data_IF_098890599556
#
_entry.id   IF_098890599556
#
_cell.length_a   1.000
_cell.length_b   1.000
_cell.length_c   1.000
_cell.angle_alpha   90.00
_cell.angle_beta   90.00
_cell.angle_gamma   90.00
#
_symmetry.space_group_name_H-M   'P 1'
#
loop_
_entity.id
_entity.type
_entity.pdbx_description
1 polymer ?
#
# COMPACT_ATOMS: atom_id res chain seq x y z
N UNK A 1 13.10 7.94 -32.60
CA UNK A 1 11.94 7.36 -33.39
C UNK A 1 10.69 7.84 -31.77
N UNK A 2 9.82 8.74 -32.32
CA UNK A 2 8.58 9.11 -31.67
C UNK A 2 7.34 8.84 -32.33
N UNK A 3 7.13 7.25 -31.18
CA UNK A 3 5.91 6.43 -31.34
C UNK A 3 5.82 6.30 -29.96
N UNK A 4 4.27 7.10 -29.59
CA UNK A 4 3.25 7.18 -28.78
C UNK A 4 3.38 5.93 -27.77
N UNK A 5 4.03 5.58 -26.73
CA UNK A 5 3.75 4.02 -26.45
C UNK A 5 2.33 4.51 -25.51
N UNK A 6 1.48 3.94 -26.06
CA UNK A 6 -0.08 3.19 -25.66
C UNK A 6 0.02 1.38 -25.09
N UNK A 7 1.08 1.09 -24.61
CA UNK A 7 0.14 -0.05 -24.34
C UNK A 7 -0.56 -0.67 -23.18
N UNK A 8 -0.89 -1.31 -23.23
CA UNK A 8 -1.94 -1.68 -21.73
C UNK A 8 -1.02 -2.82 -20.99
N UNK A 9 -1.21 -3.06 -19.65
CA UNK A 9 0.16 -3.72 -19.49
C UNK A 9 -0.06 -5.71 -19.82
N UNK A 10 -1.07 -6.07 -20.30
CA UNK A 10 -0.40 -7.03 -20.99
C UNK A 10 -0.03 -7.08 -22.64
N UNK A 11 0.30 -5.78 -23.41
CA UNK A 11 0.90 -5.63 -24.19
C UNK A 11 2.29 -5.23 -24.00
N UNK A 12 2.38 -4.16 -22.23
CA UNK A 12 3.88 -4.76 -22.24
C UNK A 12 4.35 -5.33 -22.11
N UNK A 13 4.05 -6.28 -21.03
CA UNK A 13 4.21 -7.53 -20.45
C UNK A 13 4.66 -8.56 -21.84
N UNK A 14 4.02 -8.66 -23.15
CA UNK A 14 3.92 -9.52 -23.61
C UNK A 14 5.27 -8.85 -24.96
N UNK A 15 5.35 -7.66 -24.98
CA UNK A 15 6.27 -6.65 -25.84
C UNK A 15 8.11 -6.70 -25.03
N UNK A 16 7.71 -6.41 -23.57
CA UNK A 16 9.11 -5.61 -23.08
C UNK A 16 10.35 -6.39 -23.13
N UNK A 17 10.50 -7.69 -23.07
CA UNK A 17 11.63 -8.30 -23.58
C UNK A 17 12.36 -8.14 -24.83
N UNK A 18 11.19 -7.62 -25.71
CA UNK A 18 11.64 -7.04 -26.93
C UNK A 18 12.71 -5.98 -27.12
N UNK A 19 11.58 -4.80 -25.75
CA UNK A 19 12.19 -3.16 -26.14
C UNK A 19 12.87 -3.21 -25.08
N UNK A 20 13.36 -4.06 -24.40
CA UNK A 20 14.44 -4.03 -23.27
C UNK A 20 16.54 -4.36 -24.34
N UNK A 21 15.62 -5.53 -24.84
CA UNK A 21 16.80 -5.90 -26.12
C UNK A 21 17.09 -4.61 -26.70
N UNK A 22 16.03 -4.19 -27.47
CA UNK A 22 16.35 -3.49 -28.54
C UNK A 22 16.83 -2.11 -28.01
N UNK A 23 16.60 -1.47 -26.73
CA UNK A 23 17.12 -0.72 -26.07
C UNK A 23 18.83 -0.90 -25.71
N UNK A 24 18.80 -2.10 -24.79
CA UNK A 24 20.14 -2.40 -24.22
C UNK A 24 21.12 -1.95 -25.87
N UNK A 25 20.86 -2.95 -27.03
CA UNK A 25 21.55 -2.63 -28.24
C UNK A 25 22.16 -1.47 -28.60
N UNK A 26 20.75 -1.00 -28.47
CA UNK A 26 21.00 0.67 -29.28
C UNK A 26 22.04 1.66 -28.40
N UNK A 27 21.91 1.79 -27.01
CA UNK A 27 22.39 2.53 -25.99
C UNK A 27 24.15 2.45 -24.67
N UNK A 28 24.06 0.95 -24.87
CA UNK A 28 24.71 0.11 -24.45
C UNK A 28 24.69 -0.20 -22.63
N UNK A 29 23.48 0.25 -22.39
CA UNK A 29 23.15 0.87 -21.11
C UNK A 29 21.80 -0.35 -20.54
N UNK A 30 22.02 -0.57 -18.82
CA UNK A 30 21.71 -1.70 -18.19
C UNK A 30 20.33 -2.19 -18.18
N UNK A 31 19.62 -3.07 -17.65
CA UNK A 31 18.34 -3.35 -17.98
C UNK A 31 17.33 -2.00 -16.76
N UNK A 32 18.61 -1.68 -15.37
CA UNK A 32 17.33 -0.74 -14.65
C UNK A 32 17.35 0.69 -15.48
N UNK A 33 18.70 0.89 -16.43
CA UNK A 33 18.10 2.01 -17.29
C UNK A 33 16.85 2.39 -18.15
N UNK A 34 16.61 1.49 -18.67
CA UNK A 34 15.59 0.80 -19.37
C UNK A 34 13.94 1.17 -18.49
N UNK A 35 14.42 0.47 -17.36
CA UNK A 35 13.06 0.78 -16.52
C UNK A 35 12.92 2.38 -16.05
N UNK A 36 14.35 2.51 -15.46
CA UNK A 36 13.63 4.19 -15.25
C UNK A 36 13.14 5.17 -16.23
N UNK A 37 14.16 4.91 -17.91
CA UNK A 37 13.54 5.78 -19.04
C UNK A 37 12.23 5.50 -19.28
N UNK A 38 11.83 4.19 -19.60
CA UNK A 38 10.16 3.69 -19.57
C UNK A 38 9.89 4.37 -18.36
N UNK A 39 9.63 4.62 -17.23
CA UNK A 39 9.01 5.15 -15.95
C UNK A 39 9.10 6.52 -16.19
N UNK A 40 10.23 7.27 -16.95
CA UNK A 40 9.70 8.37 -17.21
C UNK A 40 9.15 8.89 -18.52
N UNK A 41 8.70 8.38 -19.04
CA UNK A 41 8.10 8.35 -20.33
C UNK A 41 6.50 8.08 -20.15
N UNK A 42 6.24 7.01 -19.28
CA UNK A 42 5.05 6.92 -18.68
C UNK A 42 4.52 7.81 -17.60
N UNK A 43 5.33 8.00 -16.54
CA UNK A 43 4.68 9.41 -15.62
C UNK A 43 4.71 10.95 -16.46
N UNK A 44 5.46 11.15 -17.43
CA UNK A 44 5.64 12.37 -18.57
C UNK A 44 4.32 12.31 -19.60
N UNK A 45 3.86 10.98 -19.73
CA UNK A 45 2.70 11.08 -20.95
C UNK A 45 1.54 11.83 -20.68
N UNK A 46 1.32 12.48 -19.62
CA UNK A 46 -0.10 13.50 -19.01
C UNK A 46 0.27 14.91 -19.55
N UNK A 47 1.14 15.09 -20.24
CA UNK A 47 1.08 16.88 -20.98
C UNK A 47 0.22 16.11 -22.50
N UNK A 48 -0.94 15.44 -22.14
CA UNK A 48 -2.00 15.92 -23.34
C UNK A 48 -3.20 15.89 -22.86
N UNK A 49 -3.99 17.44 -22.44
CA UNK A 49 -4.85 17.62 -21.10
C UNK A 49 -5.89 17.26 -21.56
N UNK A 50 -6.67 16.87 -20.62
CA UNK A 50 -8.36 17.11 -20.71
C UNK A 50 -9.08 17.95 -21.49
N UNK A 51 -8.55 18.96 -21.74
CA UNK A 51 -8.81 20.47 -21.79
C UNK A 51 -9.07 20.95 -23.09
N UNK A 52 -8.20 19.83 -24.20
CA UNK A 52 -7.90 20.85 -25.52
C UNK A 52 -8.25 19.94 -27.09
N UNK A 53 -9.67 19.57 -26.34
CA UNK A 53 -10.43 18.70 -27.56
C UNK A 53 -11.85 18.74 -27.70
N UNK A 54 -12.32 19.95 -27.45
CA UNK A 54 -13.32 20.41 -28.58
C UNK A 54 -13.49 21.17 -29.63
N UNK A 55 -12.10 20.18 -30.54
CA UNK A 55 -11.83 21.03 -31.70
C UNK A 55 -11.26 20.27 -32.28
N UNK A 56 -11.95 19.30 -33.42
CA UNK A 56 -11.40 18.72 -34.85
C UNK A 56 -10.00 19.26 -34.90
N UNK A 57 -9.21 17.91 -35.08
CA UNK A 57 -8.45 17.88 -35.66
C UNK A 57 -7.69 16.11 -35.89
N UNK A 58 -7.37 15.46 -36.90
CA UNK A 58 -6.22 14.36 -36.38
C UNK A 58 -6.15 13.28 -35.22
N UNK A 59 -6.52 12.54 -35.40
CA UNK A 59 -5.56 11.22 -35.29
C UNK A 59 -4.84 11.24 -33.63
N UNK A 60 -5.86 11.36 -32.51
CA UNK A 60 -4.98 11.19 -30.74
C UNK A 60 -6.24 10.64 -30.68
N UNK A 61 -5.39 8.60 -30.03
CA UNK A 61 -5.74 7.79 -29.58
C UNK A 61 -6.39 8.42 -27.82
N UNK A 62 -7.46 7.85 -27.74
CA UNK A 62 -8.31 8.06 -26.31
C UNK A 62 -6.76 7.04 -25.58
N UNK A 63 -6.23 7.39 -24.14
CA UNK A 63 -5.92 6.87 -23.40
C UNK A 63 -6.51 6.37 -22.51
N UNK A 64 -6.61 4.97 -21.88
CA UNK A 64 -7.19 4.67 -20.76
C UNK A 64 -6.00 4.81 -19.76
N UNK A 65 -6.28 5.79 -19.04
CA UNK A 65 -5.39 6.14 -17.41
C UNK A 65 -5.19 5.29 -16.62
N UNK A 66 -6.43 4.20 -16.26
CA UNK A 66 -5.99 2.98 -15.31
C UNK A 66 -4.89 2.09 -15.63
N UNK A 67 -5.18 1.81 -17.08
CA UNK A 67 -4.21 0.93 -17.57
C UNK A 67 -2.90 1.70 -17.35
N UNK A 68 -2.44 2.64 -17.91
CA UNK A 68 -1.43 3.20 -17.58
C UNK A 68 -0.81 2.97 -16.03
N UNK A 69 -1.95 3.16 -15.54
CA UNK A 69 -1.37 3.02 -14.06
C UNK A 69 -1.03 1.38 -13.61
N UNK A 70 -1.04 0.90 -14.42
CA UNK A 70 -1.08 -0.61 -14.40
C UNK A 70 0.51 -0.69 -14.49
N UNK A 71 0.94 0.10 -15.51
CA UNK A 71 1.90 -0.20 -16.71
C UNK A 71 3.26 0.16 -15.60
N UNK A 72 2.99 1.55 -15.22
CA UNK A 72 3.57 2.26 -14.01
C UNK A 72 3.70 1.45 -12.73
N UNK A 73 3.21 0.84 -12.46
CA UNK A 73 3.24 0.07 -10.70
C UNK A 73 4.08 -0.98 -11.36
N UNK A 74 3.24 -1.98 -12.36
CA UNK A 74 4.65 -2.84 -13.26
C UNK A 74 5.97 -2.20 -13.41
N UNK A 75 6.26 -1.52 -13.99
CA UNK A 75 7.96 -0.59 -13.96
C UNK A 75 7.95 -0.91 -12.94
N UNK A 76 7.51 0.11 -11.78
CA UNK A 76 7.50 0.52 -10.61
C UNK A 76 8.71 -1.24 -9.94
N UNK A 77 7.68 -1.91 -9.95
CA UNK A 77 7.99 -3.50 -9.40
C UNK A 77 9.38 -3.90 -9.91
N UNK A 78 9.34 -3.78 -11.60
CA UNK A 78 11.16 -4.17 -11.99
C UNK A 78 12.24 -3.18 -11.50
N UNK A 79 11.84 -1.88 -11.36
CA UNK A 79 13.07 -0.97 -10.59
C UNK A 79 13.55 -1.60 -10.05
N UNK A 80 12.51 -1.59 -8.59
CA UNK A 80 12.81 -2.36 -7.41
C UNK A 80 13.46 -3.69 -7.27
N UNK A 81 13.25 -4.60 -8.50
CA UNK A 81 13.71 -6.15 -8.52
C UNK A 81 15.47 -5.27 -8.97
N UNK A 82 15.15 -4.92 -9.93
CA UNK A 82 16.82 -4.37 -10.06
C UNK A 82 17.44 -4.31 -8.87
N UNK A 83 17.01 -3.26 -8.26
CA UNK A 83 18.13 -2.50 -7.45
C UNK A 83 18.38 -3.35 -6.10
N UNK A 84 16.80 -4.07 -5.76
CA UNK A 84 17.66 -4.89 -4.66
C UNK A 84 17.58 -6.44 -4.73
N UNK A 85 17.26 -6.71 -6.15
CA UNK A 85 16.82 -8.17 -6.16
C UNK A 85 15.26 -8.76 -6.40
N UNK A 86 14.92 -9.70 -6.92
CA UNK A 86 14.15 -10.30 -7.23
C UNK A 86 13.23 -10.79 -5.75
N UNK A 87 12.18 -10.02 -5.24
CA UNK A 87 11.44 -10.10 -3.98
C UNK A 87 10.61 -11.01 -4.63
N UNK A 88 10.87 -12.28 -4.07
CA UNK A 88 10.06 -13.31 -3.84
C UNK A 88 9.00 -12.82 -3.10
N UNK A 89 7.88 -12.24 -3.64
CA UNK A 89 6.93 -12.43 -3.10
C UNK A 89 6.43 -13.61 -2.63
N UNK A 90 7.08 -14.59 -1.45
CA UNK A 90 6.39 -15.63 -1.16
C UNK A 90 4.91 -14.80 -0.91
N UNK A 91 3.67 -15.38 -1.33
CA UNK A 91 2.21 -14.95 -0.09
C UNK A 91 2.99 -15.64 1.54
N UNK A 92 3.12 -14.28 2.04
CA UNK A 92 3.61 -14.43 3.48
C UNK A 92 1.87 -14.86 4.11
N UNK A 93 1.40 -16.14 3.97
CA UNK A 93 0.41 -16.47 4.91
C UNK A 93 0.08 -15.83 6.07
N UNK A 94 -0.19 -15.22 6.65
CA UNK A 94 -0.32 -14.62 8.00
C UNK A 94 -1.33 -15.11 9.30
N UNK A 95 -1.06 -15.94 9.63
CA UNK A 95 -1.70 -16.87 10.61
C UNK A 95 -1.66 -16.16 11.78
N UNK A 96 -2.88 -15.29 12.44
CA UNK A 96 -3.32 -14.67 13.56
C UNK A 96 -4.18 -15.35 14.41
N UNK A 97 -4.26 -16.76 14.07
CA UNK A 97 -5.49 -17.41 14.86
C UNK A 97 -5.18 -17.23 16.19
N UNK A 98 -3.65 -17.44 16.94
CA UNK A 98 -3.08 -17.83 17.87
C UNK A 98 -2.89 -16.43 18.77
N UNK A 99 -2.99 -15.36 17.92
CA UNK A 99 -3.00 -13.96 18.52
C UNK A 99 -3.52 -13.58 19.69
N UNK A 100 -3.14 -13.39 21.03
CA UNK A 100 -3.74 -13.04 22.25
C UNK A 100 -4.57 -11.90 22.07
N UNK A 101 -5.80 -11.68 22.78
CA UNK A 101 -6.38 -9.85 23.22
C UNK A 101 -5.73 -8.98 22.84
N UNK A 102 -4.55 -8.62 23.34
CA UNK A 102 -3.69 -7.51 23.50
C UNK A 102 -3.24 -7.40 22.34
N UNK A 103 -2.66 -8.44 21.13
CA UNK A 103 -2.04 -8.31 20.58
C UNK A 103 -2.66 -7.96 19.23
N UNK A 104 -4.33 -8.26 19.28
CA UNK A 104 -4.77 -8.03 17.79
C UNK A 104 -5.68 -6.46 18.51
N UNK A 105 -5.43 -5.91 19.53
CA UNK A 105 -5.31 -4.25 19.45
C UNK A 105 -4.44 -4.06 19.20
N UNK A 106 -3.24 -4.28 19.23
CA UNK A 106 -2.26 -3.68 19.08
C UNK A 106 -1.92 -3.61 16.92
N UNK A 107 -2.59 -4.72 16.87
CA UNK A 107 -2.33 -4.95 15.06
C UNK A 107 -3.49 -3.51 14.42
N UNK A 108 -4.59 -3.50 15.07
CA UNK A 108 -5.82 -2.85 14.76
C UNK A 108 -5.10 -1.21 15.09
N UNK A 109 -4.28 -0.88 16.07
CA UNK A 109 -3.75 0.25 16.38
C UNK A 109 -2.69 0.76 15.39
N UNK A 110 -1.64 0.05 15.01
CA UNK A 110 -0.64 0.41 13.93
C UNK A 110 -1.20 -0.11 12.78
N UNK A 111 -2.14 -0.67 12.46
CA UNK A 111 -2.54 -0.41 11.18
C UNK A 111 -3.68 0.61 10.71
N UNK A 112 -3.90 2.13 11.87
CA UNK A 112 -4.55 2.99 11.29
C UNK A 112 -6.38 2.70 11.34
N UNK A 113 -6.89 1.63 12.04
CA UNK A 113 -7.94 1.21 11.86
C UNK A 113 -8.54 1.47 12.98
N UNK A 114 -8.33 1.85 14.45
CA UNK A 114 -8.76 2.24 15.36
C UNK A 114 -8.80 3.88 15.37
N UNK A 115 -8.23 4.36 14.64
CA UNK A 115 -7.67 5.82 14.22
C UNK A 115 -9.04 6.33 13.17
N UNK A 116 -9.05 5.58 11.87
CA UNK A 116 -9.62 5.75 10.92
C UNK A 116 -11.35 5.54 11.76
N UNK A 117 -11.53 4.47 12.57
CA UNK A 117 -12.77 4.51 12.91
C UNK A 117 -13.30 5.38 13.98
N UNK A 118 -12.51 6.14 15.25
CA UNK A 118 -12.98 7.13 15.36
C UNK A 118 -13.30 8.73 14.76
N UNK A 119 -12.94 8.51 13.19
CA UNK A 119 -13.44 9.09 12.36
C UNK A 119 -15.00 9.21 12.30
N UNK A 120 -15.49 8.15 12.64
CA UNK A 120 -17.03 8.04 12.09
C UNK A 120 -17.77 7.85 13.78
N UNK A 121 -19.19 8.32 13.12
CA UNK A 121 -19.94 8.37 14.19
C UNK A 121 -20.61 6.87 14.28
N UNK A 122 -20.62 6.04 15.91
CA UNK A 122 -20.79 6.98 17.20
C UNK A 122 -19.34 6.93 17.77
N UNK A 123 -17.96 6.44 17.09
CA UNK A 123 -17.07 5.77 17.73
C UNK A 123 -16.29 7.56 17.77
N UNK A 124 -16.17 8.47 17.17
CA UNK A 124 -16.04 9.67 17.61
C UNK A 124 -16.16 10.17 18.90
N UNK A 125 -17.33 9.96 19.69
CA UNK A 125 -17.85 10.76 20.85
C UNK A 125 -18.18 9.34 21.81
N UNK A 126 -17.87 7.79 21.48
CA UNK A 126 -18.08 7.61 22.23
C UNK A 126 -17.06 5.85 22.05
N UNK A 127 -16.25 5.95 23.21
CA UNK A 127 -15.26 4.87 23.51
C UNK A 127 -15.97 3.71 23.51
N UNK A 128 -17.00 3.63 24.77
CA UNK A 128 -17.98 1.94 24.62
C UNK A 128 -18.36 1.59 23.72
N UNK A 129 -18.98 2.00 22.89
CA UNK A 129 -19.19 1.88 21.40
C UNK A 129 -18.36 1.29 20.33
N UNK A 130 -17.23 2.03 20.26
CA UNK A 130 -15.92 2.06 19.39
C UNK A 130 -15.74 0.51 19.95
N UNK A 131 -15.76 -0.04 21.59
CA UNK A 131 -14.87 -1.24 22.11
C UNK A 131 -16.15 -2.29 21.37
N UNK A 132 -17.23 -1.67 21.65
CA UNK A 132 -18.31 -2.74 21.06
C UNK A 132 -18.11 -3.28 19.85
N UNK A 133 -17.83 -2.43 18.97
CA UNK A 133 -17.87 -3.05 17.70
C UNK A 133 -16.31 -3.60 17.74
N UNK A 134 -15.50 -3.32 17.89
CA UNK A 134 -14.10 -4.17 17.90
C UNK A 134 -14.33 -5.57 18.74
N UNK A 135 -15.04 -5.88 19.97
CA UNK A 135 -15.69 -6.99 20.08
C UNK A 135 -16.12 -7.94 19.06
N UNK A 136 -17.07 -7.23 18.34
CA UNK A 136 -17.56 -8.14 17.37
C UNK A 136 -16.68 -8.72 16.11
N UNK A 137 -15.22 -7.74 15.83
CA UNK A 137 -14.35 -7.75 15.02
C UNK A 137 -13.15 -9.29 15.37
N UNK A 138 -13.07 -9.02 16.81
CA UNK A 138 -11.73 -10.04 17.68
C UNK A 138 -12.20 -11.13 18.27
N UNK A 139 -13.95 -10.76 18.52
CA UNK A 139 -14.34 -11.76 19.07
C UNK A 139 -14.14 -11.91 20.75
N UNK A 140 -13.19 -10.95 21.45
CA UNK A 140 -13.15 -10.56 22.50
C UNK A 140 -14.13 -9.86 23.43
N UNK A 141 -14.39 -10.24 24.61
CA UNK A 141 -15.60 -9.34 25.30
C UNK A 141 -15.27 -8.21 25.02
N UNK A 142 -16.87 -7.09 24.85
CA UNK A 142 -15.92 -5.36 25.28
C UNK A 142 -15.86 -5.11 26.43
N UNK A 143 -16.19 -5.57 27.76
CA UNK A 143 -15.58 -5.55 28.79
C UNK A 143 -13.83 -5.56 28.92
N UNK A 144 -13.71 -6.44 28.35
CA UNK A 144 -12.07 -6.63 28.14
C UNK A 144 -11.41 -5.64 27.42
N UNK A 145 -12.11 -5.51 26.24
CA UNK A 145 -11.53 -4.69 25.35
C UNK A 145 -11.44 -2.98 25.48
N UNK A 146 -12.61 -2.91 26.17
CA UNK A 146 -12.58 -1.35 27.43
C UNK A 146 -11.48 -0.65 27.68
N UNK A 147 -11.14 -1.53 28.46
CA UNK A 147 -9.82 -1.08 29.91
C UNK A 147 -8.47 -0.63 28.55
N UNK A 148 -8.51 -1.40 27.55
CA UNK A 148 -7.42 -1.62 26.79
C UNK A 148 -7.58 -0.20 25.54
N UNK A 149 -8.63 -0.05 25.23
CA UNK A 149 -8.44 1.12 24.01
C UNK A 149 -9.15 2.22 24.79
N UNK A 150 -9.50 2.89 26.02
CA UNK A 150 -10.04 4.15 26.62
C UNK A 150 -8.66 4.39 26.72
N UNK A 151 -7.65 3.97 27.23
CA UNK A 151 -6.16 5.04 27.42
C UNK A 151 -5.62 5.07 26.30
N UNK A 152 -5.89 4.13 25.06
CA UNK A 152 -5.38 4.55 23.84
C UNK A 152 -5.64 5.70 23.51
N UNK A 153 -7.36 5.80 23.40
CA UNK A 153 -7.66 7.14 23.01
C UNK A 153 -8.10 8.11 24.02
N UNK A 154 -7.59 7.92 25.13
CA UNK A 154 -7.58 8.98 25.92
C UNK A 154 -6.65 8.93 26.98
N UNK A 155 -5.79 10.31 27.01
CA UNK A 155 -4.37 10.55 27.41
C UNK A 155 -4.70 10.66 29.08
N UNK A 156 -6.18 11.19 29.59
CA UNK A 156 -6.27 11.16 30.65
C UNK A 156 -6.82 10.26 31.61
N UNK A 157 -6.54 9.66 31.10
CA UNK A 157 -7.08 8.14 32.08
C UNK A 157 -5.60 7.30 32.16
N UNK A 158 -6.22 5.98 33.52
CA UNK A 158 -4.90 5.69 33.54
C UNK A 158 -4.43 4.59 32.42
N UNK A 159 -2.93 4.78 31.98
CA UNK A 159 -2.34 3.87 31.11
C UNK A 159 -1.73 2.49 31.24
N UNK A 160 -2.10 1.77 32.52
CA UNK A 160 -1.81 1.08 32.87
C UNK A 160 -2.09 -0.22 31.87
N UNK A 161 -3.40 -0.22 31.41
CA UNK A 161 -3.86 -1.21 30.69
C UNK A 161 -3.63 -1.05 28.90
N UNK A 162 -2.87 0.26 28.71
CA UNK A 162 -2.83 0.52 27.07
C UNK A 162 -1.59 -0.78 26.54
N UNK A 163 -2.41 -1.37 25.67
CA UNK A 163 -1.45 -2.88 25.28
C UNK A 163 -0.23 -1.76 24.30
N UNK A 164 0.12 -0.51 23.80
CA UNK A 164 1.42 0.09 23.55
C UNK A 164 2.59 -0.27 24.50
N UNK A 165 2.27 -0.28 25.48
CA UNK A 165 3.14 0.26 26.37
C UNK A 165 3.61 -1.35 26.90
N UNK A 166 2.89 -2.75 26.11
CA UNK A 166 3.49 -3.58 26.55
C UNK A 166 4.63 -3.92 25.77
N UNK A 167 5.84 -3.45 25.29
CA UNK A 167 7.07 -3.50 24.67
C UNK A 167 7.23 -4.88 23.94
N UNK A 168 7.03 -6.16 24.54
CA UNK A 168 7.01 -7.16 23.94
C UNK A 168 5.96 -7.44 22.84
N UNK A 169 5.46 -7.47 23.16
CA UNK A 169 3.82 -7.49 22.34
C UNK A 169 3.94 -6.44 21.02
N UNK A 170 4.31 -5.33 21.25
CA UNK A 170 4.43 -4.63 20.13
C UNK A 170 5.28 -4.67 19.10
N UNK A 171 6.65 -5.28 19.40
CA UNK A 171 7.64 -5.82 19.10
C UNK A 171 7.31 -7.25 18.31
N UNK A 172 6.82 -7.95 18.90
CA UNK A 172 6.29 -9.21 18.07
C UNK A 172 5.40 -8.62 16.79
N UNK A 173 3.72 -8.09 17.44
CA UNK A 173 3.19 -7.22 16.06
C UNK A 173 3.99 -6.75 15.05
N UNK A 174 4.99 -5.60 15.07
CA UNK A 174 5.51 -4.80 14.18
C UNK A 174 6.68 -5.89 13.34
N UNK A 175 7.09 -7.14 14.22
CA UNK A 175 8.14 -7.94 13.53
C UNK A 175 7.28 -8.59 12.47
N UNK A 176 5.99 -9.24 12.68
CA UNK A 176 4.73 -9.81 11.67
C UNK A 176 4.76 -8.43 11.12
N UNK A 177 4.36 -7.32 10.84
CA UNK A 177 3.87 -6.65 9.94
C UNK A 177 5.01 -6.37 8.89
N UNK A 178 5.78 -6.49 10.05
CA UNK A 178 7.27 -5.92 8.78
C UNK A 178 7.92 -7.40 7.81
N UNK A 179 7.53 -8.24 8.07
CA UNK A 179 7.71 -9.71 7.38
C UNK A 179 6.58 -9.83 6.41
N UNK A 180 5.24 -9.26 6.39
CA UNK A 180 4.66 -9.20 5.51
C UNK A 180 4.47 -7.90 4.30
N UNK A 181 5.45 -7.14 4.33
CA UNK A 181 5.55 -5.93 3.60
C UNK A 181 5.68 -4.43 4.13
N UNK A 182 4.81 -4.33 5.54
CA UNK A 182 3.91 -3.67 5.82
C UNK A 182 5.27 -2.36 6.25
N UNK A 183 5.51 -0.95 5.44
CA UNK A 183 6.02 0.31 6.48
C UNK A 183 5.83 0.82 7.36
N UNK A 184 5.49 0.79 8.25
CA UNK A 184 5.26 1.13 9.85
C UNK A 184 5.57 2.70 9.75
N UNK A 185 6.16 3.39 9.24
CA UNK A 185 6.74 4.85 9.08
C UNK A 185 5.88 5.47 8.53
N UNK A 186 4.80 4.59 7.59
CA UNK A 186 3.81 5.33 6.54
C UNK A 186 2.27 5.52 7.34
N UNK A 187 2.64 4.84 8.15
CA UNK A 187 0.80 4.12 9.33
C UNK A 187 0.48 4.79 10.25
N UNK A 188 1.50 5.58 10.17
CA UNK A 188 0.92 6.93 11.36
C UNK A 188 1.13 8.36 11.11
#
# INVERSE_FOLDING_TARGET
MNESICFTVEEYKSTFQYLLNEFILATAKTELDFFEYQLDIYNNAHVVSHQDFEGALYGGIIVNMDKFQEVIAFIRVKIAECKYGKTEVEEVEIDLSETNGREKIIYLQKMGIIDFLRTKTPFNTNTHSLASFLSGITGIKTSSIYPMINPIVNNSVSQTNNPMNSLKAVEKVEKELIRIGINLKETI
#
